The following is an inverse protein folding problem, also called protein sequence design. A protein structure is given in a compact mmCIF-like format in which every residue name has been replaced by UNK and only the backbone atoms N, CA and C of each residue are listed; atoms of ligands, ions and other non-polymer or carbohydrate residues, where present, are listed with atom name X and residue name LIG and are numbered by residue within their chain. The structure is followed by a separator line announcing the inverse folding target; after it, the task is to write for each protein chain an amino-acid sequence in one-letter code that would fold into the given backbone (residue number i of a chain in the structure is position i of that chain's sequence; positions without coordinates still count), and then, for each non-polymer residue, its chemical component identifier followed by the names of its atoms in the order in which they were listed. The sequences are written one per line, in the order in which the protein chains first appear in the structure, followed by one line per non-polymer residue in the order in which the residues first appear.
data_IF_870703488192
#
_entry.id   IF_870703488192
#
_cell.length_a   1.000
_cell.length_b   1.000
_cell.length_c   1.000
_cell.angle_alpha   90.00
_cell.angle_beta   90.00
_cell.angle_gamma   90.00
#
_symmetry.space_group_name_H-M   'P 1'
#
loop_
_entity.id
_entity.type
_entity.pdbx_description
1 polymer ?
#
# COMPACT_ATOMS: atom_id res chain seq x y z
N UNK A 1 8.42 -10.91 -1.10
CA UNK A 1 7.11 -10.81 -1.72
C UNK A 1 7.62 -9.99 -3.17
N UNK A 2 6.78 -9.98 -4.18
CA UNK A 2 6.77 -9.69 -5.81
C UNK A 2 5.82 -8.67 -5.89
N UNK A 3 5.73 -7.33 -6.74
CA UNK A 3 4.84 -6.87 -6.96
C UNK A 3 4.92 -7.23 -8.85
N UNK A 4 3.25 -7.30 -9.07
CA UNK A 4 3.04 -7.71 -10.39
C UNK A 4 2.29 -6.56 -11.28
N UNK A 5 3.59 -6.26 -12.30
CA UNK A 5 2.81 -5.07 -13.14
C UNK A 5 1.99 -5.42 -14.49
N UNK A 6 0.59 -5.00 -15.20
CA UNK A 6 0.39 -5.16 -16.13
C UNK A 6 1.02 -4.36 -17.26
N UNK A 7 1.76 -5.28 -18.09
CA UNK A 7 2.16 -5.05 -19.50
C UNK A 7 1.30 -3.86 -20.11
N UNK A 8 0.06 -3.99 -19.99
CA UNK A 8 -0.54 -2.92 -21.16
C UNK A 8 -0.30 -1.23 -20.31
N UNK A 9 0.52 -1.36 -18.65
CA UNK A 9 0.84 -0.05 -18.64
C UNK A 9 2.04 0.50 -19.65
N UNK A 10 2.97 -0.48 -20.17
CA UNK A 10 3.93 -0.13 -20.55
C UNK A 10 5.16 0.76 -19.87
N UNK A 11 6.26 0.42 -20.33
CA UNK A 11 7.70 0.94 -19.53
C UNK A 11 7.80 2.23 -18.85
N UNK A 12 6.81 2.97 -19.00
CA UNK A 12 6.66 4.45 -18.84
C UNK A 12 5.94 4.42 -17.28
N UNK A 13 5.14 3.03 -16.75
CA UNK A 13 5.04 1.98 -15.56
C UNK A 13 6.23 1.97 -15.20
N UNK A 14 6.83 2.02 -15.17
CA UNK A 14 8.20 1.22 -14.48
C UNK A 14 8.31 1.99 -13.05
N UNK A 15 7.15 1.44 -12.06
CA UNK A 15 7.15 1.38 -11.35
C UNK A 15 7.95 0.84 -10.20
N UNK A 16 9.40 1.67 -9.21
CA UNK A 16 9.25 1.79 -7.94
C UNK A 16 10.57 2.65 -7.60
N UNK A 17 10.25 3.60 -6.90
CA UNK A 17 11.29 4.22 -6.03
C UNK A 17 11.62 3.10 -4.63
N UNK A 18 13.16 3.49 -4.48
CA UNK A 18 13.44 2.92 -2.99
C UNK A 18 13.79 3.91 -2.13
N UNK A 19 12.92 3.65 -0.81
CA UNK A 19 13.70 4.66 0.03
C UNK A 19 14.41 3.59 1.21
N UNK A 20 15.46 3.69 1.23
CA UNK A 20 16.24 3.21 2.48
C UNK A 20 15.91 3.83 3.71
N UNK A 21 15.41 4.90 3.61
CA UNK A 21 15.45 5.57 5.24
C UNK A 21 14.14 5.86 5.54
N UNK A 22 13.52 5.82 7.07
CA UNK A 22 12.17 5.79 7.45
C UNK A 22 12.50 6.97 8.72
N UNK A 23 12.00 7.92 8.37
CA UNK A 23 12.21 9.06 9.50
C UNK A 23 10.68 9.56 10.52
N UNK A 24 11.28 9.83 11.64
CA UNK A 24 10.12 9.92 12.70
C UNK A 24 9.61 11.73 11.52
N UNK A 25 8.03 11.84 11.70
CA UNK A 25 7.51 12.88 11.20
C UNK A 25 7.75 14.14 11.84
N UNK A 26 7.93 13.67 13.13
CA UNK A 26 8.24 14.87 14.18
C UNK A 26 9.73 15.67 13.76
N UNK A 27 10.56 14.24 13.92
CA UNK A 27 12.15 15.04 13.19
C UNK A 27 11.96 15.72 11.78
N UNK A 28 11.69 14.76 10.91
CA UNK A 28 11.66 16.03 9.79
C UNK A 28 11.08 16.80 9.34
N UNK A 29 9.53 16.66 9.98
CA UNK A 29 8.58 17.80 10.02
C UNK A 29 8.82 18.62 11.12
N UNK A 30 9.24 19.06 11.99
CA UNK A 30 9.17 19.72 13.35
C UNK A 30 7.90 20.49 13.70
N UNK A 31 7.41 20.94 12.84
CA UNK A 31 6.22 21.72 13.03
C UNK A 31 4.86 21.09 12.53
N UNK A 32 4.86 20.16 12.05
CA UNK A 32 3.63 19.58 11.49
C UNK A 32 3.12 18.53 12.24
N UNK A 33 2.03 19.31 12.99
CA UNK A 33 1.21 19.01 13.99
C UNK A 33 -0.12 18.11 13.57
N UNK A 34 0.03 17.81 12.47
CA UNK A 34 -0.62 17.27 11.81
C UNK A 34 -1.03 15.56 11.53
N UNK A 35 0.08 15.16 12.28
CA UNK A 35 0.81 13.85 12.13
C UNK A 35 0.87 12.94 13.66
N UNK A 36 0.85 11.89 14.10
CA UNK A 36 0.91 11.67 15.28
C UNK A 36 2.67 11.57 15.64
N UNK A 37 2.88 11.98 16.94
CA UNK A 37 4.05 11.97 16.89
C UNK A 37 4.94 10.48 17.04
N UNK A 38 4.39 9.47 16.82
CA UNK A 38 5.54 8.54 16.49
C UNK A 38 5.13 8.12 14.75
N UNK A 39 4.52 8.90 13.97
CA UNK A 39 4.27 8.63 12.34
C UNK A 39 5.88 8.27 11.45
N UNK A 40 5.79 7.05 10.97
CA UNK A 40 6.76 7.38 10.22
C UNK A 40 6.88 7.25 8.70
N UNK A 41 7.66 8.24 8.30
CA UNK A 41 7.52 8.86 6.72
C UNK A 41 8.94 8.09 6.13
N UNK A 42 8.99 7.48 4.66
CA UNK A 42 9.52 7.27 3.87
C UNK A 42 10.27 8.39 3.44
N UNK A 43 11.81 8.47 3.06
CA UNK A 43 12.30 9.89 2.59
C UNK A 43 13.64 9.67 2.00
N UNK A 44 13.92 10.44 1.22
CA UNK A 44 15.19 10.33 0.36
C UNK A 44 15.35 9.05 -0.74
N UNK A 45 13.66 9.10 -1.65
CA UNK A 45 13.76 8.29 -2.32
C UNK A 45 14.49 8.17 -4.01
N UNK A 46 15.18 7.16 -4.63
CA UNK A 46 15.94 7.08 -5.47
C UNK A 46 15.47 6.20 -6.94
N UNK A 47 15.89 6.78 -7.84
CA UNK A 47 15.63 5.44 -8.69
C UNK A 47 15.99 4.45 -8.40
N UNK A 48 15.19 3.18 -8.59
CA UNK A 48 15.96 1.59 -8.49
C UNK A 48 17.07 1.82 -9.93
N UNK A 49 17.39 0.79 -9.83
CA UNK A 49 18.74 0.09 -10.99
C UNK A 49 17.55 -1.04 -11.47
N UNK A 50 17.76 -2.09 -12.78
CA UNK A 50 17.10 -3.02 -13.19
C UNK A 50 17.43 -4.35 -12.72
N UNK A 51 18.52 -4.30 -11.82
CA UNK A 51 18.18 -5.61 -11.10
C UNK A 51 17.48 -5.72 -9.58
N UNK A 52 17.57 -4.25 -9.21
CA UNK A 52 16.86 -4.05 -7.80
C UNK A 52 14.92 -4.15 -8.38
N UNK A 53 14.90 -3.34 -9.82
CA UNK A 53 13.75 -3.73 -10.20
C UNK A 53 12.82 -5.46 -10.50
N UNK A 54 14.03 -5.99 -10.92
CA UNK A 54 13.69 -7.42 -11.50
C UNK A 54 13.81 -8.46 -9.64
N UNK A 55 14.57 -7.69 -8.81
CA UNK A 55 14.60 -8.45 -7.28
C UNK A 55 12.69 -8.25 -6.95
N UNK A 56 11.87 -6.91 -7.29
CA UNK A 56 10.89 -6.85 -6.57
C UNK A 56 9.46 -6.77 -7.78
N UNK A 57 9.80 -7.25 -8.59
CA UNK A 57 8.82 -7.28 -9.87
C UNK A 57 8.88 -7.99 -10.49
N UNK A 58 7.40 -8.36 -10.97
CA UNK A 58 6.99 -9.71 -12.09
C UNK A 58 6.20 -9.10 -13.24
N UNK A 59 5.95 -9.99 -14.35
CA UNK A 59 4.95 -9.90 -15.27
C UNK A 59 3.69 -9.85 -14.67
N UNK A 60 2.37 -9.31 -14.92
CA UNK A 60 1.52 -9.62 -13.68
C UNK A 60 0.85 -11.09 -14.43
N UNK A 61 1.11 -11.54 -15.72
CA UNK A 61 1.24 -12.48 -16.92
C UNK A 61 1.63 -13.91 -15.60
N UNK A 62 3.02 -13.63 -14.69
CA UNK A 62 3.31 -14.81 -13.85
C UNK A 62 2.24 -15.09 -13.12
N UNK A 63 1.80 -13.97 -12.62
CA UNK A 63 0.99 -14.62 -11.54
C UNK A 63 -0.36 -15.56 -11.44
N UNK A 64 0.25 -16.96 -10.70
CA UNK A 64 -0.61 -17.76 -10.73
C UNK A 64 -1.92 -17.82 -10.15
N UNK A 65 -3.07 -18.52 -10.64
CA UNK A 65 -4.31 -18.74 -9.54
C UNK A 65 -3.65 -19.17 -8.29
N UNK A 66 -3.04 -19.87 -7.90
CA UNK A 66 -2.25 -20.70 -6.82
C UNK A 66 -1.78 -19.53 -5.84
N UNK A 67 -1.34 -18.40 -6.34
CA UNK A 67 -0.38 -17.55 -5.70
C UNK A 67 -1.20 -17.29 -4.32
N UNK A 68 -0.67 -17.44 -3.72
CA UNK A 68 -1.70 -17.12 -2.14
C UNK A 68 -1.62 -15.64 -1.98
N UNK A 69 -2.48 -15.26 -1.33
CA UNK A 69 -3.28 -13.49 -1.22
C UNK A 69 -2.01 -12.75 -0.98
N UNK A 70 -0.71 -13.01 -1.34
CA UNK A 70 0.24 -12.26 -0.67
C UNK A 70 0.84 -11.88 -2.02
N UNK A 71 0.27 -10.98 -2.68
CA UNK A 71 0.74 -10.13 -4.49
C UNK A 71 0.54 -9.03 -4.30
N UNK A 72 1.25 -8.26 -5.03
CA UNK A 72 0.81 -6.57 -4.59
C UNK A 72 0.32 -6.46 -6.57
N UNK A 73 -0.34 -6.20 -7.07
CA UNK A 73 -0.70 -5.92 -8.34
C UNK A 73 -1.29 -4.92 -8.72
N UNK A 74 -0.88 -4.25 -10.22
CA UNK A 74 -1.18 -2.90 -10.26
C UNK A 74 -1.68 -3.01 -11.96
N UNK A 75 -2.74 -2.52 -12.37
CA UNK A 75 -3.28 -2.98 -13.36
C UNK A 75 -4.35 -1.66 -13.99
N UNK A 76 -4.01 -1.36 -15.19
CA UNK A 76 -5.41 -0.92 -15.74
C UNK A 76 -6.53 -0.72 -15.07
N UNK A 77 -7.64 0.07 -14.97
CA UNK A 77 -9.36 -0.52 -14.61
C UNK A 77 -10.00 0.76 -15.42
N UNK A 78 -10.70 -0.47 -16.37
CA UNK A 78 -11.76 0.86 -17.02
C UNK A 78 -13.06 0.81 -16.58
N UNK A 79 -12.95 1.20 -15.17
CA UNK A 79 -14.42 1.92 -14.74
C UNK A 79 -15.24 3.09 -15.20
N UNK A 80 -15.84 2.29 -16.80
CA UNK A 80 -17.21 2.77 -17.95
C UNK A 80 -18.16 3.16 -17.01
N UNK A 81 -18.20 2.34 -15.91
CA UNK A 81 -19.29 2.84 -15.51
C UNK A 81 -19.16 2.16 -13.97
N UNK A 82 -19.58 3.21 -12.95
CA UNK A 82 -19.65 2.61 -11.41
C UNK A 82 -19.97 1.72 -11.18
N UNK A 83 -20.92 0.78 -11.81
CA UNK A 83 -21.34 -0.24 -11.55
C UNK A 83 -21.03 -1.90 -11.64
N UNK A 84 -19.84 -1.76 -12.73
CA UNK A 84 -18.87 -3.06 -13.01
C UNK A 84 -17.97 -3.06 -11.99
N UNK A 85 -17.75 -3.45 -11.28
CA UNK A 85 -17.12 -4.03 -10.67
C UNK A 85 -15.97 -5.21 -11.23
N UNK A 86 -16.20 -4.98 -12.08
CA UNK A 86 -15.00 -5.50 -13.74
C UNK A 86 -13.56 -5.22 -12.98
N UNK A 87 -13.01 -5.70 -12.59
CA UNK A 87 -11.46 -5.61 -11.99
C UNK A 87 -10.80 -6.83 -12.60
N UNK A 88 -11.26 -6.51 -13.95
CA UNK A 88 -10.36 -7.79 -14.78
C UNK A 88 -8.96 -6.85 -14.77
N UNK A 89 -8.04 -8.09 -14.29
CA UNK A 89 -7.81 -9.31 -14.02
C UNK A 89 -8.28 -10.22 -13.15
N UNK A 90 -8.76 -9.18 -12.09
CA UNK A 90 -9.30 -10.42 -10.87
C UNK A 90 -10.56 -10.77 -11.11
N UNK A 91 -11.04 -12.09 -10.21
CA UNK A 91 -12.22 -12.36 -9.26
C UNK A 91 -11.74 -12.24 -8.12
N UNK A 92 -12.96 -12.07 -7.59
CA UNK A 92 -13.59 -12.07 -6.03
C UNK A 92 -14.06 -13.53 -5.92
N UNK A 93 -13.44 -14.00 -5.18
CA UNK A 93 -13.95 -15.35 -4.27
C UNK A 93 -14.82 -14.98 -3.22
N UNK A 94 -15.13 -13.58 -3.09
CA UNK A 94 -16.04 -13.28 -1.77
C UNK A 94 -16.67 -12.49 -2.11
N UNK A 95 -17.90 -12.28 -1.53
CA UNK A 95 -18.73 -10.78 -1.62
C UNK A 95 -17.66 -9.62 -1.57
N UNK A 96 -17.94 -8.74 -2.54
CA UNK A 96 -16.61 -7.45 -2.75
C UNK A 96 -17.61 -6.17 -2.10
N UNK A 97 -16.87 -5.73 -0.44
CA UNK A 97 -17.37 -4.43 0.09
C UNK A 97 -16.44 -3.06 -0.82
N UNK A 98 -17.56 -2.27 -1.28
CA UNK A 98 -17.20 -1.26 -1.44
C UNK A 98 -16.86 -0.02 0.13
N UNK A 99 -15.74 0.53 0.26
CA UNK A 99 -15.42 1.19 1.09
C UNK A 99 -15.90 2.89 0.87
N UNK A 100 -15.78 3.89 2.02
CA UNK A 100 -16.25 5.30 1.58
C UNK A 100 -14.19 5.37 0.41
N UNK A 101 -15.29 6.27 -0.38
CA UNK A 101 -13.94 6.73 -1.07
C UNK A 101 -12.89 7.86 -0.12
N UNK A 102 -11.65 7.61 -0.69
CA UNK A 102 -10.42 8.77 -0.19
C UNK A 102 -10.51 9.64 -1.13
N UNK A 103 -10.41 10.91 -0.28
CA UNK A 103 -10.44 12.33 -1.48
C UNK A 103 -9.14 13.10 -0.43
N UNK A 104 -8.40 12.90 -1.30
CA UNK A 104 -6.55 13.46 -0.57
C UNK A 104 -5.98 14.26 -1.15
N UNK A 105 -5.49 15.58 -0.13
CA UNK A 105 -5.02 16.50 -0.60
C UNK A 105 -3.79 16.42 -0.76
N UNK A 106 -2.76 17.65 -1.67
CA UNK A 106 -1.53 17.37 -2.26
C UNK A 106 -0.47 17.74 -1.06
N UNK A 107 0.90 17.66 -1.58
CA UNK A 107 1.87 18.69 -0.27
C UNK A 107 2.01 17.95 0.97
N UNK A 108 1.23 16.59 1.23
CA UNK A 108 1.31 15.58 2.25
C UNK A 108 1.51 14.31 1.78
N UNK A 109 2.82 13.81 2.36
CA UNK A 109 3.60 12.34 2.46
C UNK A 109 3.44 11.40 2.67
N UNK A 110 2.24 11.46 3.31
CA UNK A 110 1.30 10.69 3.95
C UNK A 110 -0.03 11.35 4.16
N UNK A 111 -1.26 9.90 4.29
CA UNK A 111 -2.65 10.52 3.83
C UNK A 111 -3.68 10.46 4.67
N UNK A 112 -3.25 9.34 5.04
CA UNK A 112 -4.06 8.12 6.04
C UNK A 112 -3.99 8.89 7.31
N UNK A 113 -5.33 9.00 7.83
CA UNK A 113 -6.33 9.82 9.23
C UNK A 113 -6.56 8.86 10.46
N UNK A 114 -5.77 8.70 11.36
CA UNK A 114 -6.36 8.27 12.09
C UNK A 114 -7.84 8.97 12.57
N UNK A 115 -8.86 8.09 12.72
CA UNK A 115 -10.30 8.51 12.52
C UNK A 115 -10.11 9.28 14.32
N UNK A 116 -9.68 8.79 15.46
CA UNK A 116 -9.67 9.04 16.88
C UNK A 116 -8.81 10.02 16.87
N UNK A 117 -7.63 10.19 16.67
CA UNK A 117 -6.75 11.58 17.30
C UNK A 117 -7.21 12.69 15.74
N UNK A 118 -7.90 12.16 14.68
CA UNK A 118 -7.56 12.92 13.87
C UNK A 118 -6.25 13.46 13.19
N UNK A 119 -4.73 12.84 13.48
CA UNK A 119 -3.60 12.62 13.37
C UNK A 119 -3.27 12.15 12.13
N UNK A 120 -2.66 12.14 10.95
CA UNK A 120 -2.04 10.93 10.21
C UNK A 120 -0.72 10.31 10.50
N UNK A 121 -1.23 8.65 10.31
CA UNK A 121 -0.62 7.98 10.84
C UNK A 121 0.77 7.68 9.87
N UNK A 122 0.90 7.85 9.20
CA UNK A 122 2.31 7.45 8.25
C UNK A 122 2.26 6.01 7.76
N UNK A 123 3.51 5.73 7.67
CA UNK A 123 3.47 4.22 7.36
C UNK A 123 2.59 3.17 8.38
N UNK A 124 1.94 2.38 8.10
CA UNK A 124 0.82 1.51 9.11
C UNK A 124 -0.13 0.36 8.45
N UNK A 125 -0.60 -0.54 9.07
CA UNK A 125 -1.33 -1.75 8.81
C UNK A 125 -3.07 -1.22 8.76
N UNK A 126 -3.48 -2.04 7.73
CA UNK A 126 -5.43 -1.76 7.75
C UNK A 126 -5.39 -3.01 9.28
N UNK A 127 -6.88 -2.74 9.52
CA UNK A 127 -7.36 -3.69 10.64
C UNK A 127 -8.96 -4.14 9.94
N UNK A 128 -9.23 -4.45 8.92
CA UNK A 128 -10.94 -4.56 8.11
C UNK A 128 -11.46 -5.66 8.98
N UNK A 129 -10.56 -6.66 8.95
CA UNK A 129 -10.76 -7.89 9.41
C UNK A 129 -10.73 -8.58 10.84
N UNK A 130 -10.09 -7.65 11.51
CA UNK A 130 -9.70 -7.71 13.15
C UNK A 130 -8.88 -9.05 13.61
N UNK A 131 -8.01 -9.65 12.55
CA UNK A 131 -7.48 -10.76 12.78
C UNK A 131 -6.22 -10.64 13.44
N UNK A 132 -5.63 -11.87 14.00
CA UNK A 132 -4.36 -11.63 14.97
C UNK A 132 -3.88 -11.68 13.84
N UNK A 133 -1.99 -11.70 14.01
CA UNK A 133 -1.22 -11.30 13.49
C UNK A 133 -0.90 -13.42 12.96
N UNK A 134 -0.65 -14.03 13.74
CA UNK A 134 -0.71 -15.57 12.91
C UNK A 134 -1.99 -16.03 11.85
N UNK A 135 -3.38 -15.43 11.72
CA UNK A 135 -4.43 -15.25 10.83
C UNK A 135 -4.17 -14.50 9.74
N UNK A 136 -3.51 -13.43 9.66
CA UNK A 136 -3.71 -11.92 8.97
C UNK A 136 -3.61 -12.74 7.38
N UNK A 137 -2.79 -13.91 7.26
CA UNK A 137 -3.01 -14.75 5.99
C UNK A 137 -4.28 -14.97 5.42
N UNK A 138 -5.47 -14.81 5.88
CA UNK A 138 -6.79 -15.06 6.01
C UNK A 138 -7.67 -14.01 5.57
N UNK A 139 -6.63 -12.76 5.54
CA UNK A 139 -7.26 -11.41 4.85
C UNK A 139 -7.97 -10.75 3.91
N UNK A 140 -8.64 -10.12 3.72
CA UNK A 140 -9.54 -9.79 2.43
C UNK A 140 -8.02 -8.92 2.52
N UNK A 141 -8.25 -8.94 0.69
CA UNK A 141 -7.24 -8.00 0.10
C UNK A 141 -8.00 -6.50 -0.72
N UNK A 142 -7.46 -5.26 -0.58
CA UNK A 142 -8.03 -4.11 -0.74
C UNK A 142 -7.40 -4.11 -2.51
N UNK A 143 -8.82 -3.97 -3.13
CA UNK A 143 -8.48 -3.05 -4.45
C UNK A 143 -8.29 -1.43 -4.59
N UNK A 144 -7.87 -0.63 -4.72
CA UNK A 144 -7.79 0.59 -4.85
C UNK A 144 -7.71 1.12 -6.08
N UNK A 145 -8.42 2.15 -6.55
CA UNK A 145 -8.51 2.62 -8.31
C UNK A 145 -8.01 4.31 -7.72
N UNK A 146 -7.61 4.46 -8.56
CA UNK A 146 -7.31 5.97 -8.56
C UNK A 146 -8.53 6.64 -9.84
N UNK A 147 -9.18 7.27 -9.24
CA UNK A 147 -10.34 8.17 -10.10
C UNK A 147 -9.91 9.62 -10.16
N UNK A 148 -9.23 10.06 -10.11
CA UNK A 148 -8.80 11.27 -9.54
C UNK A 148 -8.07 11.88 -10.88
N UNK A 149 -7.43 13.18 -11.10
CA UNK A 149 -7.22 13.45 -12.63
C UNK A 149 -5.45 13.86 -12.27
N UNK A 150 -5.43 13.38 -10.97
CA UNK A 150 -3.73 13.70 -10.21
C UNK A 150 -3.44 12.20 -9.45
N UNK A 151 -2.08 12.24 -9.77
CA UNK A 151 -1.30 11.08 -9.56
C UNK A 151 -1.08 10.95 -8.64
N UNK A 152 -1.59 9.63 -8.02
CA UNK A 152 -0.75 9.17 -6.04
C UNK A 152 0.01 8.39 -6.45
N UNK A 153 1.20 8.30 -5.67
CA UNK A 153 1.75 7.36 -5.19
C UNK A 153 1.08 6.69 -4.04
N UNK A 154 1.86 5.22 -3.95
CA UNK A 154 1.50 4.45 -2.48
C UNK A 154 3.01 3.82 -2.15
N UNK A 155 3.13 4.09 -1.07
CA UNK A 155 4.16 3.65 -0.28
C UNK A 155 3.69 1.96 0.55
N UNK A 156 4.83 0.99 0.41
CA UNK A 156 4.79 -0.86 0.12
C UNK A 156 6.23 -0.79 0.93
N UNK A 157 6.33 -1.43 2.51
CA UNK A 157 7.16 -1.93 2.80
C UNK A 157 6.99 -3.54 2.35
N UNK A 158 7.94 -4.24 1.98
CA UNK A 158 7.41 -5.34 0.62
C UNK A 158 8.12 -6.48 2.00
N UNK A 159 7.64 -6.39 3.15
CA UNK A 159 7.64 -7.93 4.55
C UNK A 159 6.57 -7.95 4.68
N UNK A 160 5.83 -9.15 4.33
CA UNK A 160 4.60 -9.22 5.44
C UNK A 160 4.99 -9.17 7.09
N UNK A 161 3.46 -8.89 8.03
CA UNK A 161 3.38 -9.04 8.93
C UNK A 161 4.11 -10.34 10.03
N UNK A 162 3.82 -11.22 9.33
CA UNK A 162 4.41 -12.80 9.99
C UNK A 162 5.65 -12.32 9.97
N UNK A 163 6.54 -12.05 8.63
CA UNK A 163 7.78 -12.16 8.97
C UNK A 163 8.07 -10.74 10.17
N UNK A 164 7.52 -9.52 10.42
CA UNK A 164 8.00 -8.38 10.70
C UNK A 164 7.72 -9.23 12.05
N UNK A 165 6.99 -9.88 12.68
CA UNK A 165 6.51 -10.41 13.83
C UNK A 165 7.65 -11.24 14.22
N UNK A 166 8.92 -12.07 13.58
CA UNK A 166 9.83 -12.77 14.02
C UNK A 166 10.81 -11.93 14.27
N UNK A 167 10.97 -10.49 14.47
CA UNK A 167 11.88 -9.35 14.84
C UNK A 167 11.39 -8.73 15.93
N UNK A 168 9.84 -8.77 16.64
CA UNK A 168 9.05 -8.00 17.96
C UNK A 168 9.46 -8.82 18.79
N UNK A 169 9.96 -8.54 19.92
CA UNK A 169 9.43 -9.28 21.32
C UNK A 169 8.45 -9.38 21.29
N UNK A 170 7.99 -10.61 21.80
CA UNK A 170 6.49 -11.44 22.09
C UNK A 170 5.45 -10.37 21.43
N UNK A 171 5.45 -10.86 19.87
CA UNK A 171 4.46 -10.04 18.76
C UNK A 171 2.69 -10.77 19.19
N UNK A 172 2.66 -12.11 19.73
CA UNK A 172 1.30 -12.55 20.50
C UNK A 172 0.78 -11.79 21.52
N UNK A 173 1.16 -10.91 21.83
CA UNK A 173 0.70 -9.78 22.89
C UNK A 173 0.47 -8.45 22.33
N UNK A 174 1.05 -8.53 21.36
CA UNK A 174 0.87 -6.79 20.87
C UNK A 174 -0.27 -6.61 19.48
N UNK A 175 -1.04 -5.61 19.45
CA UNK A 175 -1.98 -5.81 18.29
C UNK A 175 -1.02 -5.10 17.30
N UNK A 176 -1.97 -6.39 15.86
CA UNK A 176 -0.72 -6.23 14.76
C UNK A 176 -0.22 -5.11 14.30
N UNK A 177 -0.92 -3.98 14.55
CA UNK A 177 -0.46 -2.67 13.83
C UNK A 177 0.58 -2.26 14.95
N UNK A 178 0.57 -2.75 16.38
CA UNK A 178 2.05 -2.36 17.16
C UNK A 178 3.07 -2.95 16.93
N UNK A 179 3.10 -4.61 16.44
CA UNK A 179 4.04 -5.36 16.13
C UNK A 179 4.83 -4.52 14.45
N UNK A 180 3.58 -4.01 13.99
CA UNK A 180 4.27 -3.14 12.52
C UNK A 180 5.25 -1.87 12.71
N UNK A 181 4.55 -1.43 14.11
CA UNK A 181 5.34 -0.45 14.22
C UNK A 181 6.45 -0.23 15.38
N UNK A 182 6.22 -1.60 15.68
CA UNK A 182 7.82 -1.91 16.38
C UNK A 182 8.62 -2.37 15.54
N UNK A 183 8.49 -3.13 14.30
CA UNK A 183 9.60 -3.52 13.45
C UNK A 183 9.36 -2.59 12.54
N UNK A 184 9.13 -1.53 11.86
CA UNK A 184 9.34 0.24 11.68
C UNK A 184 10.64 0.94 12.30
N UNK A 185 10.08 1.04 13.43
CA UNK A 185 11.18 1.64 14.64
C UNK A 185 12.25 0.63 14.41
N UNK A 186 12.41 0.07 14.58
CA UNK A 186 13.34 -0.85 15.05
C UNK A 186 14.71 -0.85 14.05
N UNK A 187 14.40 -0.98 12.35
CA UNK A 187 14.37 -0.99 11.09
C UNK A 187 14.52 0.51 10.55
N UNK A 188 15.86 1.19 11.01
CA UNK A 188 16.50 2.08 10.47
C UNK A 188 16.50 2.10 9.06
N UNK A 189 16.39 0.93 8.11
CA UNK A 189 16.67 0.45 6.97
C UNK A 189 16.09 -0.44 6.40
N UNK A 190 14.84 -0.15 5.93
CA UNK A 190 13.63 -1.14 5.42
C UNK A 190 13.57 -0.08 3.93
N UNK A 191 13.49 -1.49 3.06
CA UNK A 191 13.26 -0.59 1.82
C UNK A 191 11.78 -0.39 1.77
N UNK A 192 11.12 0.81 1.73
CA UNK A 192 10.62 1.78 0.96
C UNK A 192 9.97 1.46 -0.02
N UNK A 193 8.62 1.13 -1.55
CA UNK A 193 8.79 1.05 -2.94
C UNK A 193 7.59 1.94 -2.58
N UNK A 194 7.86 2.84 -3.61
CA UNK A 194 6.97 4.18 -3.97
C UNK A 194 6.57 3.68 -5.54
N UNK A 195 5.78 3.26 -5.73
CA UNK A 195 4.74 3.19 -6.88
C UNK A 195 3.83 3.98 -7.23
N UNK A 196 3.93 4.76 -8.84
CA UNK A 196 2.96 5.55 -8.66
C UNK A 196 1.60 4.78 -9.53
N UNK A 197 0.43 5.12 -9.10
CA UNK A 197 -0.61 5.08 -9.21
C UNK A 197 -1.33 6.41 -10.01
N UNK A 198 -1.12 6.22 -11.68
CA UNK A 198 -1.85 7.27 -12.42
C UNK A 198 -3.35 7.02 -12.49
N UNK A 199 -4.24 8.24 -13.17
CA UNK A 199 -5.59 8.25 -12.92
C UNK A 199 -6.29 6.90 -13.78
N UNK A 200 -6.79 6.24 -13.42
CA UNK A 200 -7.81 4.84 -13.68
C UNK A 200 -7.21 3.40 -13.97
N UNK A 201 -5.32 3.73 -12.77
CA UNK A 201 -5.19 3.10 -12.05
C UNK A 201 -5.25 2.26 -11.23
N UNK A 202 -5.66 0.94 -11.12
CA UNK A 202 -5.66 -0.13 -9.46
C UNK A 202 -4.65 -0.88 -9.08
N UNK A 203 -4.07 -0.70 -8.02
CA UNK A 203 -3.40 -1.50 -6.95
C UNK A 203 -4.64 -3.15 -6.13
N UNK A 204 -4.09 -3.54 -6.50
CA UNK A 204 -4.67 -4.99 -5.31
C UNK A 204 -3.41 -5.43 -4.53
N UNK A 205 -3.73 -5.29 -2.92
CA UNK A 205 -2.57 -6.33 -1.61
C UNK A 205 -3.39 -6.11 -0.64
N UNK A 206 -3.06 -6.91 0.30
CA UNK A 206 -3.15 -7.15 1.84
C UNK A 206 -2.95 -6.07 2.39
N UNK A 207 -3.75 -5.03 2.18
CA UNK A 207 -3.30 -4.52 3.32
C UNK A 207 -3.47 -3.92 4.55
N UNK A 208 -3.87 -5.42 5.13
CA UNK A 208 -3.23 -6.37 6.85
C UNK A 208 -1.87 -6.51 6.85
N UNK A 209 -1.60 -7.13 6.02
CA UNK A 209 -0.57 -8.14 5.84
C UNK A 209 1.08 -7.13 5.93
N UNK A 210 0.62 -5.84 5.07
CA UNK A 210 1.65 -5.24 4.11
C UNK A 210 1.61 -3.78 4.75
N UNK A 211 2.65 -3.19 5.74
CA UNK A 211 2.78 -2.00 5.80
C UNK A 211 2.65 -0.62 4.51
N UNK A 212 1.46 -0.04 4.95
CA UNK A 212 1.90 0.79 3.45
C UNK A 212 0.80 1.99 3.86
N UNK A 213 1.00 3.44 2.98
CA UNK A 213 0.24 4.15 3.02
C UNK A 213 0.84 5.05 1.65
N UNK A 214 -0.25 5.84 1.28
CA UNK A 214 0.13 7.05 0.09
C UNK A 214 0.22 8.92 0.10
N UNK A 215 0.21 8.76 -0.90
CA UNK A 215 0.51 11.04 -0.95
C UNK A 215 0.03 10.58 -2.43
N UNK A 216 -0.24 12.17 -2.59
CA UNK A 216 -0.75 12.42 -3.82
C UNK A 216 0.90 13.19 -4.36
N UNK A 217 0.91 13.05 -5.34
CA UNK A 217 1.87 13.47 -6.70
C UNK A 217 1.99 15.47 -6.13
N UNK A 218 3.70 16.05 -6.12
CA UNK A 218 3.69 17.03 -6.34
C UNK A 218 2.91 17.83 -7.81
N UNK A 219 2.42 18.92 -7.18
CA UNK A 219 2.17 19.47 -8.17
C UNK A 219 0.16 19.12 -8.90
N UNK A 220 0.12 18.53 -7.69
CA UNK A 220 -1.07 17.33 -7.91
C UNK A 220 -2.15 18.91 -7.30
N UNK A 221 -3.92 18.78 -7.36
CA UNK A 221 -4.40 19.56 -6.65
C UNK A 221 -5.21 18.44 -5.51
N UNK A 222 -5.41 17.78 -5.90
CA UNK A 222 -6.35 16.61 -5.23
C UNK A 222 -6.32 15.46 -5.83
N UNK A 223 -6.52 14.15 -5.20
CA UNK A 223 -6.78 13.16 -5.63
C UNK A 223 -7.97 12.01 -5.22
N UNK A 224 -8.52 11.36 -5.81
CA UNK A 224 -9.03 10.64 -5.47
C UNK A 224 -9.31 9.25 -5.99
N UNK A 225 -9.83 8.15 -4.75
CA UNK A 225 -9.56 7.24 -4.46
C UNK A 225 -10.77 5.92 -4.29
N UNK A 226 -11.22 4.83 -5.16
CA UNK A 226 -11.78 4.21 -4.59
C UNK A 226 -11.42 3.01 -3.77
N UNK A 227 -12.08 2.11 -3.01
CA UNK A 227 -11.32 1.17 -2.26
C UNK A 227 -12.54 0.25 -2.41
N UNK A 228 -12.56 -1.02 -2.50
CA UNK A 228 -12.86 -2.23 -2.37
C UNK A 228 -12.15 -3.40 -1.67
N UNK A 229 -13.20 -4.00 -0.90
CA UNK A 229 -12.19 -5.15 -0.17
C UNK A 229 -13.25 -6.54 -0.57
N UNK A 230 -12.68 -7.49 -0.64
CA UNK A 230 -12.58 -8.87 -0.92
C UNK A 230 -11.68 -10.01 -1.08
N UNK A 231 -11.95 -11.22 -1.44
CA UNK A 231 -10.52 -12.25 -1.37
C UNK A 231 -10.51 -12.26 -2.92
N UNK A 232 -9.58 -11.34 -3.42
CA UNK A 232 -9.24 -11.06 -5.18
C UNK A 232 -8.14 -12.21 -5.56
N UNK A 233 -8.49 -13.09 -6.30
CA UNK A 233 -7.48 -13.80 -7.25
C UNK A 233 -7.06 -13.67 -8.72
N UNK A 234 -6.06 -13.91 -9.32
CA UNK A 234 -6.36 -13.37 -11.13
C UNK A 234 -6.85 -14.84 -11.79
N UNK A 235 -7.80 -14.30 -12.48
CA UNK A 235 -8.66 -15.03 -13.31
C UNK A 235 -8.36 -15.71 -14.75
#
# INVERSE_FOLDING_TARGET
MKIYIDRRLGDAHDLISVSETLVCAQEYYPNAVDYRPDARLPVDFRRMNKVEINKFTASLDELSIEAALDFVAIFPCDLKSERALDFSPFLSLSPVAALDPSIDDANHPSITVDRVSGLRLGLHLDSWDGLEVSSRWKSRNRIVVNRGPADRYVYLVPVPIEEMAESVASPERLHPGEVADAYIRNTRQAPCLRMLQSANVAYVCCSERLVHDACVSEGGTRAESRHYLGHFVRN
#
